data_IF_725006948415
#
_entry.id   IF_725006948415
#
_cell.length_a   1.000
_cell.length_b   1.000
_cell.length_c   1.000
_cell.angle_alpha   90.00
_cell.angle_beta   90.00
_cell.angle_gamma   90.00
#
_symmetry.space_group_name_H-M   'P 1'
#
loop_
_entity.id
_entity.type
_entity.pdbx_description
1 polymer ?
#
# COMPACT_ATOMS: atom_id res chain seq x y z
N UNK A 70 21.03 -14.97 10.61
CA UNK A 70 21.02 -16.20 11.46
C UNK A 70 21.65 -15.88 12.83
N UNK A 71 21.81 -14.59 13.10
CA UNK A 71 22.36 -14.05 14.35
C UNK A 71 23.76 -14.58 14.69
N UNK A 72 24.05 -15.77 14.18
CA UNK A 72 25.31 -16.45 14.41
C UNK A 72 26.21 -16.31 13.17
N UNK A 73 25.61 -16.48 11.99
CA UNK A 73 26.38 -16.35 10.75
C UNK A 73 26.92 -14.92 10.62
N UNK A 74 26.74 -14.13 11.68
CA UNK A 74 27.22 -12.74 11.74
C UNK A 74 27.95 -12.47 13.05
N UNK A 75 27.88 -13.43 13.96
CA UNK A 75 28.57 -13.30 15.22
C UNK A 75 29.91 -13.98 15.06
N UNK A 76 29.92 -15.04 14.25
CA UNK A 76 31.13 -15.80 13.95
C UNK A 76 31.76 -15.27 12.68
N UNK A 77 30.94 -15.05 11.66
CA UNK A 77 31.44 -14.53 10.39
C UNK A 77 31.97 -13.12 10.59
N UNK A 78 31.08 -12.14 10.73
CA UNK A 78 31.51 -10.76 10.92
C UNK A 78 32.61 -10.67 11.98
N UNK A 79 32.65 -11.68 12.85
CA UNK A 79 33.66 -11.73 13.89
C UNK A 79 35.07 -11.88 13.33
N UNK A 80 35.32 -12.99 12.65
CA UNK A 80 36.63 -13.23 12.07
C UNK A 80 36.93 -12.09 11.08
N UNK A 81 35.92 -11.70 10.30
CA UNK A 81 36.07 -10.63 9.31
C UNK A 81 36.57 -9.37 9.99
N UNK A 82 35.77 -8.87 10.93
CA UNK A 82 36.14 -7.65 11.68
C UNK A 82 37.51 -7.86 12.38
N UNK A 83 37.94 -9.12 12.46
CA UNK A 83 39.20 -9.43 13.09
C UNK A 83 40.32 -9.35 12.07
N UNK A 84 40.17 -10.09 10.97
CA UNK A 84 41.17 -10.08 9.91
C UNK A 84 41.55 -8.64 9.68
N UNK A 85 40.54 -7.84 9.33
CA UNK A 85 40.72 -6.41 9.07
C UNK A 85 41.40 -5.74 10.24
N UNK A 86 41.01 -6.13 11.44
CA UNK A 86 41.60 -5.54 12.63
C UNK A 86 43.12 -5.76 12.66
N UNK A 87 43.57 -6.89 12.13
CA UNK A 87 44.99 -7.20 12.12
C UNK A 87 45.82 -6.64 10.98
N UNK A 88 45.19 -6.09 9.95
CA UNK A 88 45.93 -5.54 8.82
C UNK A 88 46.91 -4.43 9.25
N UNK A 89 47.96 -4.19 8.45
CA UNK A 89 49.01 -3.18 8.68
C UNK A 89 48.46 -1.77 8.76
N UNK A 90 49.21 -0.87 9.42
CA UNK A 90 48.83 0.54 9.55
C UNK A 90 48.59 0.99 8.10
N UNK A 91 49.63 0.75 7.32
CA UNK A 91 49.72 1.03 5.91
C UNK A 91 48.39 0.70 5.24
N UNK A 92 48.10 -0.59 5.13
CA UNK A 92 46.86 -1.06 4.51
C UNK A 92 45.59 -0.51 5.15
N UNK A 93 45.53 -0.55 6.48
CA UNK A 93 44.39 -0.05 7.24
C UNK A 93 44.00 1.31 6.72
N UNK A 94 44.99 2.18 6.60
CA UNK A 94 44.78 3.54 6.13
C UNK A 94 44.01 3.60 4.80
N UNK A 95 44.53 2.88 3.80
CA UNK A 95 43.94 2.80 2.48
C UNK A 95 42.41 2.61 2.60
N UNK A 96 42.02 1.62 3.40
CA UNK A 96 40.60 1.32 3.63
C UNK A 96 39.90 2.52 4.27
N UNK A 97 40.58 3.20 5.18
CA UNK A 97 39.99 4.37 5.81
C UNK A 97 39.54 5.34 4.72
N UNK A 98 40.36 5.50 3.68
CA UNK A 98 40.04 6.41 2.58
C UNK A 98 38.99 5.80 1.67
N UNK A 99 39.04 4.48 1.54
CA UNK A 99 38.06 3.78 0.73
C UNK A 99 36.70 4.06 1.37
N UNK A 100 36.71 4.04 2.70
CA UNK A 100 35.52 4.28 3.50
C UNK A 100 35.01 5.71 3.27
N UNK A 101 35.94 6.61 2.92
CA UNK A 101 35.61 8.02 2.64
C UNK A 101 35.00 8.09 1.25
N UNK A 102 35.64 7.40 0.32
CA UNK A 102 35.17 7.36 -1.05
C UNK A 102 33.74 6.84 -1.06
N UNK A 103 33.43 5.95 -0.12
CA UNK A 103 32.09 5.37 -0.01
C UNK A 103 31.07 6.46 0.26
N UNK A 104 31.36 7.33 1.23
CA UNK A 104 30.42 8.41 1.60
C UNK A 104 30.22 9.42 0.47
N UNK A 105 31.16 9.45 -0.47
CA UNK A 105 31.07 10.33 -1.63
C UNK A 105 30.02 9.73 -2.55
N UNK A 106 30.19 8.43 -2.85
CA UNK A 106 29.24 7.67 -3.65
C UNK A 106 27.88 8.02 -3.08
N UNK A 107 27.74 7.77 -1.78
CA UNK A 107 26.50 8.04 -1.07
C UNK A 107 25.85 9.38 -1.42
N UNK A 108 26.64 10.43 -1.52
CA UNK A 108 26.09 11.72 -1.82
C UNK A 108 25.49 11.72 -3.25
N UNK A 109 26.10 10.96 -4.14
CA UNK A 109 25.62 10.86 -5.53
C UNK A 109 24.32 10.06 -5.56
N UNK A 110 24.39 8.90 -4.91
CA UNK A 110 23.28 7.96 -4.82
C UNK A 110 22.02 8.62 -4.27
N UNK A 111 22.21 9.73 -3.55
CA UNK A 111 21.05 10.42 -3.03
C UNK A 111 20.41 11.19 -4.18
N UNK A 112 21.23 11.88 -4.96
CA UNK A 112 20.70 12.62 -6.10
C UNK A 112 19.99 11.65 -7.03
N UNK A 113 20.63 10.51 -7.26
CA UNK A 113 20.04 9.50 -8.11
C UNK A 113 18.60 9.24 -7.69
N UNK A 114 18.44 8.86 -6.43
CA UNK A 114 17.12 8.56 -5.88
C UNK A 114 16.15 9.68 -6.14
N UNK A 115 16.65 10.91 -6.11
CA UNK A 115 15.81 12.07 -6.35
C UNK A 115 15.27 12.14 -7.78
N UNK A 116 16.17 12.05 -8.75
CA UNK A 116 15.75 12.11 -10.15
C UNK A 116 14.86 10.92 -10.52
N UNK A 117 14.98 9.85 -9.73
CA UNK A 117 14.20 8.63 -9.91
C UNK A 117 12.79 8.86 -9.40
N UNK A 118 12.71 9.36 -8.17
CA UNK A 118 11.42 9.61 -7.55
C UNK A 118 10.64 10.53 -8.48
N UNK A 119 11.35 11.46 -9.07
CA UNK A 119 10.76 12.43 -10.00
C UNK A 119 10.28 11.69 -11.23
N UNK A 120 11.22 11.00 -11.90
CA UNK A 120 10.93 10.23 -13.09
C UNK A 120 9.68 9.37 -12.88
N UNK A 121 9.53 8.86 -11.67
CA UNK A 121 8.39 8.03 -11.31
C UNK A 121 7.11 8.85 -11.32
N UNK A 122 7.15 9.99 -10.65
CA UNK A 122 5.99 10.85 -10.60
C UNK A 122 5.61 11.25 -12.02
N UNK A 123 6.61 11.35 -12.89
CA UNK A 123 6.39 11.73 -14.27
C UNK A 123 5.45 10.77 -14.95
N UNK A 124 5.69 9.48 -14.74
CA UNK A 124 4.86 8.47 -15.35
C UNK A 124 3.58 8.20 -14.60
N UNK A 125 3.56 8.54 -13.31
CA UNK A 125 2.36 8.34 -12.55
C UNK A 125 1.33 9.14 -13.31
N UNK A 126 1.78 10.29 -13.80
CA UNK A 126 0.94 11.20 -14.57
C UNK A 126 0.40 10.52 -15.81
N UNK A 127 1.28 9.82 -16.52
CA UNK A 127 0.87 9.13 -17.74
C UNK A 127 -0.08 7.97 -17.47
N UNK A 128 -0.08 7.46 -16.23
CA UNK A 128 -0.97 6.35 -15.88
C UNK A 128 -2.35 6.88 -15.49
N UNK A 129 -2.35 7.90 -14.61
CA UNK A 129 -3.59 8.51 -14.09
C UNK A 129 -4.75 8.48 -15.07
N UNK A 130 -4.54 8.99 -16.30
CA UNK A 130 -5.60 9.02 -17.32
C UNK A 130 -6.22 7.64 -17.50
N UNK A 131 -5.36 6.65 -17.73
CA UNK A 131 -5.80 5.28 -17.92
C UNK A 131 -6.54 4.82 -16.67
N UNK A 132 -5.91 4.90 -15.51
CA UNK A 132 -6.56 4.45 -14.30
C UNK A 132 -7.91 5.13 -14.08
N UNK A 133 -8.04 6.40 -14.45
CA UNK A 133 -9.29 7.13 -14.28
C UNK A 133 -10.34 6.50 -15.18
N UNK A 134 -9.90 6.16 -16.39
CA UNK A 134 -10.74 5.51 -17.38
C UNK A 134 -11.39 4.28 -16.74
N UNK A 135 -10.57 3.42 -16.16
CA UNK A 135 -11.10 2.22 -15.54
C UNK A 135 -11.95 2.57 -14.34
N UNK A 136 -11.55 3.63 -13.64
CA UNK A 136 -12.31 4.08 -12.50
C UNK A 136 -13.76 4.23 -12.93
N UNK A 137 -13.96 4.91 -14.07
CA UNK A 137 -15.28 5.18 -14.66
C UNK A 137 -16.02 3.96 -15.18
N UNK A 138 -15.26 3.01 -15.75
CA UNK A 138 -15.84 1.76 -16.27
C UNK A 138 -16.45 1.00 -15.09
N UNK A 139 -15.68 0.95 -14.00
CA UNK A 139 -16.06 0.27 -12.77
C UNK A 139 -17.24 1.00 -12.12
N UNK A 140 -17.22 2.33 -12.22
CA UNK A 140 -18.31 3.18 -11.68
C UNK A 140 -19.60 2.84 -12.40
N UNK A 141 -19.50 2.56 -13.70
CA UNK A 141 -20.66 2.27 -14.51
C UNK A 141 -21.00 3.61 -15.14
N UNK A 142 -20.11 4.56 -14.86
CA UNK A 142 -20.22 5.94 -15.32
C UNK A 142 -19.87 6.05 -16.79
N UNK A 143 -18.94 5.21 -17.23
CA UNK A 143 -18.52 5.19 -18.62
C UNK A 143 -18.66 3.77 -19.15
N UNK A 144 -19.11 3.62 -20.40
CA UNK A 144 -19.27 2.28 -20.97
C UNK A 144 -18.10 1.87 -21.85
N UNK A 145 -17.95 0.56 -22.07
CA UNK A 145 -16.86 0.04 -22.91
C UNK A 145 -17.13 0.19 -24.39
N UNK A 146 -16.19 0.81 -25.11
CA UNK A 146 -16.33 0.99 -26.55
C UNK A 146 -16.20 -0.41 -27.13
N UNK A 147 -17.06 -0.78 -28.07
CA UNK A 147 -16.92 -2.13 -28.63
C UNK A 147 -15.48 -2.46 -29.02
N UNK A 148 -14.78 -1.49 -29.61
CA UNK A 148 -13.38 -1.69 -30.02
C UNK A 148 -12.57 -2.29 -28.84
N UNK A 149 -12.69 -1.67 -27.65
CA UNK A 149 -11.99 -2.14 -26.45
C UNK A 149 -12.48 -3.54 -26.14
N UNK A 150 -13.80 -3.67 -26.07
CA UNK A 150 -14.44 -4.95 -25.79
C UNK A 150 -13.84 -6.12 -26.58
N UNK A 151 -13.55 -5.92 -27.87
CA UNK A 151 -12.98 -6.99 -28.69
C UNK A 151 -11.54 -7.28 -28.29
N UNK A 152 -10.70 -6.25 -28.35
CA UNK A 152 -9.30 -6.36 -27.96
C UNK A 152 -9.18 -7.18 -26.67
N UNK A 153 -10.07 -6.90 -25.71
CA UNK A 153 -10.06 -7.62 -24.45
C UNK A 153 -10.24 -9.10 -24.67
N UNK A 154 -11.17 -9.47 -25.52
CA UNK A 154 -11.41 -10.88 -25.83
C UNK A 154 -10.17 -11.48 -26.45
N UNK A 155 -9.57 -10.73 -27.37
CA UNK A 155 -8.36 -11.17 -28.04
C UNK A 155 -7.27 -11.40 -27.00
N UNK A 156 -7.07 -10.39 -26.16
CA UNK A 156 -6.07 -10.42 -25.10
C UNK A 156 -6.30 -11.60 -24.15
N UNK A 157 -7.51 -11.63 -23.58
CA UNK A 157 -7.94 -12.67 -22.67
C UNK A 157 -7.70 -14.08 -23.21
N UNK A 158 -8.05 -14.33 -24.47
CA UNK A 158 -7.80 -15.64 -25.06
C UNK A 158 -6.28 -15.86 -25.07
N UNK A 159 -5.55 -14.87 -25.58
CA UNK A 159 -4.11 -14.93 -25.65
C UNK A 159 -3.51 -15.32 -24.31
N UNK A 160 -4.04 -14.76 -23.22
CA UNK A 160 -3.53 -15.09 -21.90
C UNK A 160 -4.22 -16.34 -21.34
N UNK A 161 -5.04 -16.95 -22.17
CA UNK A 161 -5.77 -18.14 -21.75
C UNK A 161 -6.66 -17.89 -20.53
N UNK A 162 -7.31 -16.73 -20.49
CA UNK A 162 -8.22 -16.41 -19.40
C UNK A 162 -9.64 -16.56 -19.98
N UNK A 163 -9.93 -17.76 -20.48
CA UNK A 163 -11.22 -18.09 -21.09
C UNK A 163 -12.49 -17.71 -20.32
N UNK A 164 -12.43 -17.69 -18.99
CA UNK A 164 -13.60 -17.35 -18.17
C UNK A 164 -14.13 -15.93 -18.48
N UNK A 165 -13.29 -15.12 -19.11
CA UNK A 165 -13.63 -13.73 -19.45
C UNK A 165 -14.24 -13.58 -20.83
N UNK A 166 -14.01 -14.57 -21.69
CA UNK A 166 -14.56 -14.52 -23.03
C UNK A 166 -16.08 -14.43 -22.98
N UNK A 167 -16.66 -13.70 -23.94
CA UNK A 167 -18.11 -13.52 -24.06
C UNK A 167 -18.42 -13.69 -25.54
N UNK A 168 -19.57 -14.28 -25.87
CA UNK A 168 -19.92 -14.49 -27.28
C UNK A 168 -20.18 -13.24 -28.11
N UNK A 169 -20.90 -13.39 -29.23
CA UNK A 169 -21.20 -12.26 -30.10
C UNK A 169 -21.18 -10.93 -29.36
N UNK A 170 -20.07 -10.20 -29.42
CA UNK A 170 -19.98 -8.92 -28.73
C UNK A 170 -21.09 -8.02 -29.27
N UNK A 171 -21.60 -7.16 -28.38
CA UNK A 171 -22.69 -6.24 -28.69
C UNK A 171 -22.61 -5.71 -30.13
N UNK A 181 -29.33 -5.30 -16.96
CA UNK A 181 -28.79 -5.86 -15.73
C UNK A 181 -28.12 -4.79 -14.85
N UNK A 182 -27.01 -5.15 -14.21
CA UNK A 182 -26.27 -4.23 -13.33
C UNK A 182 -25.49 -3.12 -14.05
N UNK A 183 -25.10 -2.10 -13.29
CA UNK A 183 -24.33 -0.99 -13.85
C UNK A 183 -22.86 -1.09 -13.45
N UNK A 184 -21.98 -0.98 -14.44
CA UNK A 184 -20.57 -1.09 -14.16
C UNK A 184 -20.24 -2.50 -13.67
N UNK A 185 -19.28 -2.61 -12.76
CA UNK A 185 -18.87 -3.90 -12.22
C UNK A 185 -18.77 -3.80 -10.69
N UNK A 186 -19.81 -4.28 -10.01
CA UNK A 186 -20.02 -4.32 -8.55
C UNK A 186 -18.85 -4.87 -7.77
N UNK A 187 -18.71 -4.41 -6.53
CA UNK A 187 -17.66 -4.88 -5.62
C UNK A 187 -16.30 -5.16 -6.27
N UNK A 188 -15.93 -4.37 -7.26
CA UNK A 188 -14.66 -4.58 -7.94
C UNK A 188 -13.50 -4.46 -6.95
N UNK A 189 -13.46 -3.32 -6.26
CA UNK A 189 -12.40 -3.06 -5.29
C UNK A 189 -12.48 -3.96 -4.07
N UNK A 190 -13.69 -4.31 -3.66
CA UNK A 190 -13.84 -5.21 -2.51
C UNK A 190 -13.27 -6.56 -2.93
N UNK A 191 -13.75 -7.07 -4.06
CA UNK A 191 -13.31 -8.35 -4.62
C UNK A 191 -11.81 -8.42 -4.89
N UNK A 192 -11.27 -7.35 -5.48
CA UNK A 192 -9.85 -7.29 -5.78
C UNK A 192 -9.01 -7.37 -4.50
N UNK A 193 -9.41 -6.60 -3.49
CA UNK A 193 -8.72 -6.58 -2.21
C UNK A 193 -8.77 -7.92 -1.47
N UNK A 194 -9.84 -8.66 -1.65
CA UNK A 194 -10.00 -9.96 -1.02
C UNK A 194 -8.85 -10.82 -1.52
N UNK A 195 -8.70 -10.92 -2.84
CA UNK A 195 -7.64 -11.72 -3.44
C UNK A 195 -6.23 -11.17 -3.22
N UNK A 196 -6.11 -10.08 -2.49
CA UNK A 196 -4.77 -9.52 -2.23
C UNK A 196 -4.21 -9.98 -0.93
N UNK A 197 -3.02 -10.41 -1.07
CA UNK A 197 -2.44 -10.84 0.15
C UNK A 197 -2.48 -9.71 1.16
N UNK A 198 -1.90 -9.70 2.19
CA UNK A 198 -2.09 -9.34 3.57
C UNK A 198 -3.41 -8.63 3.79
N UNK A 199 -3.85 -7.84 2.94
CA UNK A 199 -4.99 -6.94 3.11
C UNK A 199 -6.32 -7.65 3.15
N UNK A 200 -6.50 -8.82 2.71
CA UNK A 200 -7.71 -9.63 2.85
C UNK A 200 -8.06 -10.08 4.27
N UNK A 201 -7.05 -10.10 5.13
CA UNK A 201 -7.23 -10.54 6.50
C UNK A 201 -7.61 -9.38 7.38
N UNK A 202 -7.62 -8.18 6.81
CA UNK A 202 -7.99 -6.99 7.57
C UNK A 202 -9.50 -6.74 7.40
N UNK A 203 -10.02 -7.17 6.26
CA UNK A 203 -11.43 -6.97 5.96
C UNK A 203 -12.29 -7.92 6.78
N UNK A 204 -13.43 -7.42 7.23
CA UNK A 204 -14.36 -8.21 8.01
C UNK A 204 -15.74 -8.03 7.35
N UNK A 205 -16.62 -9.01 7.51
CA UNK A 205 -17.96 -8.91 6.91
C UNK A 205 -18.50 -7.53 7.23
N UNK A 206 -18.23 -7.13 8.46
CA UNK A 206 -18.67 -5.85 8.96
C UNK A 206 -18.22 -4.75 7.99
N UNK A 207 -16.90 -4.68 7.75
CA UNK A 207 -16.42 -3.63 6.86
C UNK A 207 -16.41 -3.97 5.36
N UNK A 208 -16.68 -5.23 5.02
CA UNK A 208 -16.72 -5.59 3.61
C UNK A 208 -17.94 -4.90 2.99
N UNK A 209 -18.93 -4.62 3.83
CA UNK A 209 -20.17 -3.95 3.42
C UNK A 209 -19.90 -2.52 3.07
N UNK A 210 -19.01 -1.91 3.84
CA UNK A 210 -18.61 -0.53 3.68
C UNK A 210 -17.69 -0.41 2.46
N UNK A 211 -16.90 -1.45 2.21
CA UNK A 211 -15.98 -1.48 1.07
C UNK A 211 -16.74 -1.74 -0.25
N UNK A 212 -18.05 -1.82 -0.14
CA UNK A 212 -18.89 -2.04 -1.30
C UNK A 212 -18.87 -0.72 -2.03
N UNK A 213 -18.78 0.36 -1.26
CA UNK A 213 -18.79 1.70 -1.79
C UNK A 213 -17.44 2.28 -2.22
N UNK A 214 -16.39 1.47 -2.16
CA UNK A 214 -15.09 1.96 -2.57
C UNK A 214 -15.02 2.07 -4.10
N UNK A 215 -15.02 3.31 -4.58
CA UNK A 215 -14.99 3.61 -6.02
C UNK A 215 -13.66 3.53 -6.75
N UNK A 216 -12.56 3.68 -6.04
CA UNK A 216 -11.25 3.63 -6.68
C UNK A 216 -10.14 3.83 -5.63
N UNK A 217 -8.92 3.40 -5.98
CA UNK A 217 -7.76 3.57 -5.10
C UNK A 217 -6.60 4.14 -5.93
N UNK A 218 -6.05 5.28 -5.50
CA UNK A 218 -4.98 5.92 -6.25
C UNK A 218 -3.70 6.31 -5.55
N UNK A 219 -2.66 6.49 -6.37
CA UNK A 219 -1.31 6.87 -5.96
C UNK A 219 -1.04 8.38 -6.08
N UNK A 220 0.04 8.81 -5.45
CA UNK A 220 0.47 10.20 -5.49
C UNK A 220 1.77 10.31 -4.71
N UNK A 221 2.84 10.66 -5.39
CA UNK A 221 4.12 10.78 -4.70
C UNK A 221 4.23 12.19 -4.14
N UNK A 222 4.76 12.29 -2.92
CA UNK A 222 4.95 13.58 -2.26
C UNK A 222 6.19 14.24 -2.80
N UNK A 223 5.99 15.25 -3.63
CA UNK A 223 7.09 15.98 -4.23
C UNK A 223 7.49 17.13 -3.32
N UNK A 224 6.51 17.98 -3.02
CA UNK A 224 6.74 19.14 -2.17
C UNK A 224 7.03 18.75 -0.73
N UNK A 225 8.34 18.71 -0.40
CA UNK A 225 8.79 18.37 0.93
C UNK A 225 9.56 17.05 0.99
N UNK A 226 9.40 16.33 2.10
CA UNK A 226 10.06 15.03 2.30
C UNK A 226 9.34 14.01 1.42
N UNK A 227 10.09 13.18 0.69
CA UNK A 227 9.45 12.18 -0.17
C UNK A 227 8.59 11.16 0.56
N UNK A 228 7.65 10.58 -0.18
CA UNK A 228 6.74 9.59 0.35
C UNK A 228 5.61 9.47 -0.65
N UNK A 229 4.59 8.66 -0.35
CA UNK A 229 3.46 8.55 -1.26
C UNK A 229 2.14 8.60 -0.53
N UNK A 230 1.06 8.53 -1.29
CA UNK A 230 -0.27 8.58 -0.70
C UNK A 230 -1.27 7.70 -1.44
N UNK A 231 -2.19 7.12 -0.68
CA UNK A 231 -3.21 6.25 -1.24
C UNK A 231 -4.52 6.97 -1.10
N UNK A 232 -5.24 7.12 -2.22
CA UNK A 232 -6.51 7.81 -2.20
C UNK A 232 -7.71 6.92 -2.47
N UNK A 233 -8.46 6.61 -1.42
CA UNK A 233 -9.66 5.78 -1.51
C UNK A 233 -10.85 6.72 -1.74
N UNK A 234 -11.32 6.76 -2.99
CA UNK A 234 -12.46 7.60 -3.32
C UNK A 234 -13.69 6.73 -3.12
N UNK A 235 -14.62 7.23 -2.32
CA UNK A 235 -15.83 6.49 -2.03
C UNK A 235 -17.07 7.08 -2.70
N UNK A 236 -18.19 6.35 -2.58
CA UNK A 236 -19.44 6.80 -3.15
C UNK A 236 -20.17 7.69 -2.16
N UNK A 237 -19.57 8.84 -1.87
CA UNK A 237 -20.13 9.80 -0.94
C UNK A 237 -21.65 9.89 -1.05
N UNK A 238 -22.13 10.04 -2.28
CA UNK A 238 -23.55 10.15 -2.54
C UNK A 238 -24.42 8.96 -2.12
N UNK A 239 -23.82 7.83 -1.79
CA UNK A 239 -24.62 6.67 -1.41
C UNK A 239 -24.07 5.88 -0.23
N UNK A 240 -22.88 6.25 0.22
CA UNK A 240 -22.23 5.59 1.35
C UNK A 240 -22.98 5.79 2.67
N UNK A 241 -23.46 4.70 3.24
CA UNK A 241 -24.22 4.66 4.49
C UNK A 241 -23.42 4.98 5.74
N UNK A 242 -22.19 4.49 5.80
CA UNK A 242 -21.33 4.65 6.97
C UNK A 242 -20.67 6.00 7.13
N UNK A 243 -19.98 6.49 6.10
CA UNK A 243 -19.35 7.79 6.21
C UNK A 243 -19.52 8.73 5.03
N UNK A 244 -19.71 10.00 5.37
CA UNK A 244 -19.92 11.06 4.41
C UNK A 244 -18.67 11.41 3.61
N UNK A 245 -17.49 10.96 4.06
CA UNK A 245 -16.26 11.31 3.36
C UNK A 245 -16.26 10.95 1.88
N UNK A 246 -15.57 11.80 1.11
CA UNK A 246 -15.45 11.65 -0.33
C UNK A 246 -14.19 10.89 -0.67
N UNK A 247 -13.18 11.08 0.16
CA UNK A 247 -11.91 10.41 -0.01
C UNK A 247 -11.22 10.20 1.32
N UNK A 248 -10.64 9.02 1.46
CA UNK A 248 -9.89 8.66 2.65
C UNK A 248 -8.52 8.40 2.05
N UNK A 249 -7.47 8.93 2.65
CA UNK A 249 -6.17 8.63 2.09
C UNK A 249 -5.24 8.05 3.12
N UNK A 250 -4.03 7.75 2.71
CA UNK A 250 -3.03 7.18 3.59
C UNK A 250 -1.76 7.87 3.17
N UNK A 251 -0.95 8.24 4.13
CA UNK A 251 0.27 8.91 3.77
C UNK A 251 1.48 8.26 4.42
N UNK A 252 2.48 8.00 3.58
CA UNK A 252 3.70 7.40 4.03
C UNK A 252 4.84 8.38 3.71
N UNK A 253 5.71 8.58 4.69
CA UNK A 253 6.84 9.46 4.55
C UNK A 253 8.13 8.69 4.74
N UNK A 254 9.01 8.74 3.76
CA UNK A 254 10.28 8.03 3.89
C UNK A 254 11.21 8.99 4.63
N UNK A 255 12.25 8.46 5.27
CA UNK A 255 13.18 9.33 5.96
C UNK A 255 14.19 9.86 4.94
N UNK A 256 14.65 11.10 5.16
CA UNK A 256 15.63 11.77 4.28
C UNK A 256 16.88 10.91 4.10
N UNK A 257 17.29 10.25 5.18
CA UNK A 257 18.44 9.37 5.16
C UNK A 257 18.07 8.18 4.27
N UNK A 258 19.02 7.73 3.45
CA UNK A 258 18.75 6.61 2.56
C UNK A 258 19.26 5.31 3.16
N UNK A 259 18.75 4.19 2.64
CA UNK A 259 19.19 2.91 3.17
C UNK A 259 20.61 2.59 2.75
N UNK A 260 21.18 1.57 3.39
CA UNK A 260 22.53 1.15 3.04
C UNK A 260 22.34 0.53 1.66
N UNK A 261 21.21 -0.16 1.52
CA UNK A 261 20.80 -0.78 0.26
C UNK A 261 20.86 0.27 -0.83
N UNK A 262 20.51 1.50 -0.49
CA UNK A 262 20.55 2.58 -1.45
C UNK A 262 19.22 3.25 -1.77
N UNK A 263 18.13 2.74 -1.22
CA UNK A 263 16.82 3.32 -1.47
C UNK A 263 16.11 3.82 -0.22
N UNK A 264 15.00 4.51 -0.45
CA UNK A 264 14.17 5.11 0.59
C UNK A 264 13.84 4.17 1.75
N UNK A 265 13.67 4.74 2.93
CA UNK A 265 13.33 3.93 4.10
C UNK A 265 12.04 4.44 4.73
N UNK A 266 11.22 3.51 5.20
CA UNK A 266 9.96 3.87 5.83
C UNK A 266 10.24 4.67 7.09
N UNK A 267 9.45 5.70 7.30
CA UNK A 267 9.66 6.53 8.48
C UNK A 267 8.45 6.80 9.36
N UNK A 268 7.38 7.28 8.76
CA UNK A 268 6.19 7.63 9.53
C UNK A 268 4.98 7.45 8.60
N UNK A 269 3.81 7.16 9.17
CA UNK A 269 2.58 6.99 8.38
C UNK A 269 1.41 7.79 8.95
N UNK A 270 0.68 8.49 8.09
CA UNK A 270 -0.45 9.29 8.55
C UNK A 270 -1.82 8.77 8.08
N UNK A 271 -2.77 8.77 9.00
CA UNK A 271 -4.12 8.29 8.73
C UNK A 271 -5.24 9.30 8.51
N UNK A 272 -5.60 9.44 7.25
CA UNK A 272 -6.66 10.34 6.82
C UNK A 272 -8.02 9.98 7.43
N UNK A 273 -8.26 10.54 8.63
CA UNK A 273 -9.48 10.39 9.46
C UNK A 273 -10.79 10.08 8.74
N UNK A 274 -11.73 9.45 9.49
CA UNK A 274 -13.03 9.08 8.94
C UNK A 274 -14.24 9.67 9.69
N UNK A 275 -15.22 10.15 8.92
CA UNK A 275 -16.42 10.77 9.48
C UNK A 275 -17.70 9.90 9.50
N UNK A 276 -17.62 8.77 10.20
CA UNK A 276 -18.77 7.86 10.32
C UNK A 276 -19.99 8.60 10.79
N UNK A 277 -21.05 8.49 10.02
CA UNK A 277 -22.31 9.16 10.31
C UNK A 277 -22.95 8.73 11.62
N UNK A 278 -22.78 7.45 11.94
CA UNK A 278 -23.43 6.83 13.08
C UNK A 278 -22.41 6.13 13.97
N UNK A 279 -22.63 6.11 15.28
CA UNK A 279 -21.67 5.38 16.11
C UNK A 279 -21.83 3.89 15.77
N UNK A 280 -23.07 3.53 15.46
CA UNK A 280 -23.44 2.16 15.09
C UNK A 280 -22.76 1.83 13.79
N UNK A 281 -22.88 2.74 12.82
CA UNK A 281 -22.25 2.52 11.54
C UNK A 281 -20.73 2.49 11.60
N UNK A 282 -20.16 2.89 12.74
CA UNK A 282 -18.71 2.90 12.93
C UNK A 282 -18.16 1.48 12.98
N UNK A 283 -17.65 1.03 11.84
CA UNK A 283 -17.12 -0.32 11.72
C UNK A 283 -15.90 -0.59 12.58
N UNK A 284 -15.13 0.45 12.88
CA UNK A 284 -13.91 0.29 13.68
C UNK A 284 -14.20 0.13 15.17
N UNK A 285 -15.47 0.21 15.53
CA UNK A 285 -15.83 0.07 16.91
C UNK A 285 -17.06 -0.82 17.08
N UNK A 286 -17.25 -1.29 18.31
CA UNK A 286 -18.36 -2.15 18.65
C UNK A 286 -19.30 -1.42 19.60
N UNK A 287 -20.60 -1.46 19.30
CA UNK A 287 -21.60 -0.78 20.09
C UNK A 287 -22.57 -1.74 20.80
N UNK A 288 -22.47 -1.80 22.13
CA UNK A 288 -23.33 -2.66 22.95
C UNK A 288 -23.94 -1.74 24.02
N UNK A 289 -25.19 -1.37 23.78
CA UNK A 289 -25.92 -0.46 24.66
C UNK A 289 -26.63 -1.10 25.84
N UNK A 290 -26.42 -0.53 27.01
CA UNK A 290 -27.01 -1.03 28.24
C UNK A 290 -27.85 0.06 28.88
N UNK A 291 -28.44 -0.25 30.03
CA UNK A 291 -29.25 0.73 30.75
C UNK A 291 -28.86 0.67 32.23
N UNK A 292 -29.20 1.71 32.99
CA UNK A 292 -28.88 1.78 34.41
C UNK A 292 -29.95 2.55 35.19
N UNK A 302 -30.52 3.96 28.40
CA UNK A 302 -30.09 3.17 27.25
C UNK A 302 -28.68 3.53 26.80
N UNK A 303 -27.94 4.22 27.68
CA UNK A 303 -26.56 4.64 27.38
C UNK A 303 -25.76 3.57 26.64
N UNK A 304 -24.80 4.00 25.83
CA UNK A 304 -24.01 3.05 25.05
C UNK A 304 -22.56 2.90 25.52
N UNK A 305 -22.03 1.70 25.30
CA UNK A 305 -20.66 1.35 25.66
C UNK A 305 -19.92 1.08 24.34
N UNK A 306 -18.82 1.80 24.11
CA UNK A 306 -18.07 1.61 22.86
C UNK A 306 -16.83 0.74 23.06
N UNK A 307 -16.52 -0.11 22.08
CA UNK A 307 -15.36 -0.97 22.18
C UNK A 307 -14.62 -1.15 20.88
N UNK A 308 -13.36 -0.67 20.82
CA UNK A 308 -12.48 -0.74 19.65
C UNK A 308 -12.37 -2.15 19.04
N UNK A 309 -12.89 -2.30 17.82
CA UNK A 309 -12.84 -3.57 17.11
C UNK A 309 -11.63 -3.59 16.16
N UNK A 310 -11.27 -4.78 15.70
CA UNK A 310 -10.17 -4.93 14.75
C UNK A 310 -10.80 -4.84 13.36
N UNK A 311 -10.63 -3.69 12.72
CA UNK A 311 -11.19 -3.42 11.40
C UNK A 311 -10.17 -3.12 10.32
N UNK A 312 -10.64 -3.08 9.09
CA UNK A 312 -9.80 -2.79 7.95
C UNK A 312 -9.56 -1.28 7.95
N UNK A 313 -10.62 -0.54 8.26
CA UNK A 313 -10.55 0.91 8.29
C UNK A 313 -9.64 1.49 9.37
N UNK A 314 -8.94 0.62 10.11
CA UNK A 314 -8.00 1.07 11.13
C UNK A 314 -6.75 1.51 10.39
N UNK A 315 -6.71 1.14 9.10
CA UNK A 315 -5.62 1.48 8.20
C UNK A 315 -5.52 3.01 8.15
N UNK A 316 -6.60 3.67 8.53
CA UNK A 316 -6.65 5.13 8.51
C UNK A 316 -6.38 5.72 9.88
N UNK A 317 -5.60 4.96 10.65
CA UNK A 317 -5.17 5.35 11.99
C UNK A 317 -3.92 4.53 12.28
N UNK A 318 -2.85 4.76 11.50
CA UNK A 318 -1.59 4.04 11.66
C UNK A 318 -1.16 3.96 13.13
N UNK A 319 -0.15 3.13 13.42
CA UNK A 319 0.34 2.97 14.79
C UNK A 319 1.10 4.20 15.27
N UNK A 320 0.73 4.64 16.49
CA UNK A 320 1.30 5.79 17.19
C UNK A 320 2.72 6.16 16.78
N UNK A 321 2.97 7.47 16.66
CA UNK A 321 4.30 7.95 16.25
C UNK A 321 5.38 7.34 17.15
N UNK A 322 6.41 6.83 16.51
CA UNK A 322 7.55 6.23 17.19
C UNK A 322 7.60 6.57 18.67
N UNK A 323 7.57 5.54 19.53
CA UNK A 323 7.66 5.76 20.96
C UNK A 323 9.05 5.37 21.44
N UNK A 324 9.38 5.71 22.67
CA UNK A 324 10.68 5.38 23.22
C UNK A 324 10.84 3.85 23.19
N UNK A 325 11.28 3.34 22.05
CA UNK A 325 11.49 1.90 21.80
C UNK A 325 11.69 1.07 23.07
N UNK A 326 12.94 0.97 23.51
CA UNK A 326 13.33 0.25 24.73
C UNK A 326 12.45 -0.95 25.13
N UNK A 327 11.44 -0.67 25.95
CA UNK A 327 10.49 -1.66 26.49
C UNK A 327 10.03 -2.82 25.60
N UNK A 328 9.18 -3.66 26.19
CA UNK A 328 8.61 -4.82 25.50
C UNK A 328 7.09 -4.78 25.51
N UNK A 329 6.28 -5.12 25.00
CA UNK A 329 5.04 -5.13 24.21
C UNK A 329 4.65 -3.70 23.85
N UNK A 330 5.33 -2.76 24.51
CA UNK A 330 5.11 -1.33 24.30
C UNK A 330 6.01 -1.03 23.09
N UNK A 331 6.65 -2.09 22.60
CA UNK A 331 7.55 -2.01 21.45
C UNK A 331 7.28 -3.16 20.48
N UNK A 332 7.90 -4.32 20.73
CA UNK A 332 7.74 -5.49 19.84
C UNK A 332 6.33 -5.62 19.31
N UNK A 333 5.37 -5.27 20.16
CA UNK A 333 3.95 -5.35 19.85
C UNK A 333 3.50 -4.24 18.89
N UNK A 334 3.45 -3.00 19.36
CA UNK A 334 3.01 -1.87 18.53
C UNK A 334 4.05 -1.51 17.47
N UNK A 335 5.05 -2.38 17.29
CA UNK A 335 6.08 -2.12 16.30
C UNK A 335 5.78 -2.93 15.05
N UNK A 336 5.33 -4.17 15.23
CA UNK A 336 5.00 -5.04 14.12
C UNK A 336 3.63 -4.70 13.57
N UNK A 337 2.79 -4.02 14.36
CA UNK A 337 1.50 -3.61 13.85
C UNK A 337 1.82 -2.63 12.72
N UNK A 338 2.92 -1.91 12.91
CA UNK A 338 3.41 -0.93 11.93
C UNK A 338 4.00 -1.65 10.73
N UNK A 339 4.89 -2.59 10.99
CA UNK A 339 5.52 -3.34 9.92
C UNK A 339 4.46 -3.80 8.91
N UNK A 340 3.34 -4.31 9.42
CA UNK A 340 2.28 -4.79 8.54
C UNK A 340 1.62 -3.65 7.79
N UNK A 341 1.38 -2.55 8.49
CA UNK A 341 0.77 -1.37 7.90
C UNK A 341 1.61 -0.81 6.73
N UNK A 342 2.93 -0.86 6.86
CA UNK A 342 3.80 -0.39 5.80
C UNK A 342 3.74 -1.41 4.68
N UNK A 343 3.77 -2.69 5.05
CA UNK A 343 3.71 -3.75 4.06
C UNK A 343 2.46 -3.63 3.19
N UNK A 344 1.30 -3.51 3.83
CA UNK A 344 0.03 -3.39 3.12
C UNK A 344 0.09 -2.24 2.11
N UNK A 345 0.36 -1.03 2.60
CA UNK A 345 0.45 0.13 1.71
C UNK A 345 1.30 -0.11 0.48
N UNK A 346 2.37 -0.90 0.64
CA UNK A 346 3.26 -1.23 -0.46
C UNK A 346 2.61 -2.21 -1.44
N UNK A 347 1.70 -3.04 -0.95
CA UNK A 347 0.98 -4.01 -1.77
C UNK A 347 0.02 -3.29 -2.70
N UNK A 348 -0.75 -2.34 -2.14
CA UNK A 348 -1.71 -1.58 -2.93
C UNK A 348 -0.94 -0.75 -3.95
N UNK A 349 0.10 -0.07 -3.47
CA UNK A 349 0.92 0.78 -4.32
C UNK A 349 1.61 0.03 -5.46
N UNK A 350 2.15 -1.15 -5.15
CA UNK A 350 2.89 -1.93 -6.15
C UNK A 350 2.15 -3.00 -6.93
N UNK A 351 1.15 -3.62 -6.34
CA UNK A 351 0.42 -4.67 -7.04
C UNK A 351 -1.01 -4.28 -7.39
N UNK A 352 -1.83 -4.09 -6.36
CA UNK A 352 -3.25 -3.76 -6.53
C UNK A 352 -3.58 -2.64 -7.52
N UNK A 353 -2.98 -1.47 -7.30
CA UNK A 353 -3.25 -0.32 -8.17
C UNK A 353 -2.78 -0.51 -9.62
N UNK A 354 -1.54 -1.00 -9.80
CA UNK A 354 -1.00 -1.22 -11.16
C UNK A 354 -1.70 -2.36 -11.94
N UNK A 355 -2.25 -3.33 -11.22
CA UNK A 355 -2.89 -4.48 -11.85
C UNK A 355 -4.24 -4.83 -11.25
N UNK A 356 -5.01 -3.81 -10.85
CA UNK A 356 -6.32 -4.03 -10.25
C UNK A 356 -7.25 -5.03 -10.94
N UNK A 357 -7.30 -5.02 -12.28
CA UNK A 357 -8.19 -5.94 -12.97
C UNK A 357 -7.89 -7.37 -12.54
N UNK A 358 -6.63 -7.76 -12.70
CA UNK A 358 -6.15 -9.09 -12.35
C UNK A 358 -6.39 -9.51 -10.91
N UNK A 359 -6.29 -8.58 -9.97
CA UNK A 359 -6.54 -8.92 -8.59
C UNK A 359 -8.00 -9.25 -8.39
N UNK A 360 -8.83 -8.78 -9.32
CA UNK A 360 -10.25 -9.06 -9.24
C UNK A 360 -10.45 -10.48 -9.75
N UNK A 361 -9.88 -10.77 -10.93
CA UNK A 361 -9.99 -12.10 -11.53
C UNK A 361 -9.18 -13.14 -10.78
N UNK A 362 -8.26 -12.70 -9.93
CA UNK A 362 -7.42 -13.64 -9.20
C UNK A 362 -6.24 -14.01 -10.08
N UNK A 363 -6.35 -13.64 -11.35
CA UNK A 363 -5.32 -13.89 -12.34
C UNK A 363 -4.00 -13.39 -11.81
N UNK A 364 -4.03 -12.20 -11.22
CA UNK A 364 -2.83 -11.60 -10.67
C UNK A 364 -2.02 -12.61 -9.86
N UNK A 365 -2.64 -13.22 -8.86
CA UNK A 365 -1.99 -14.22 -7.98
C UNK A 365 -1.08 -15.16 -8.76
N UNK A 366 -1.64 -15.74 -9.81
CA UNK A 366 -0.93 -16.68 -10.66
C UNK A 366 0.13 -15.99 -11.51
N UNK A 367 -0.27 -15.01 -12.31
CA UNK A 367 0.64 -14.25 -13.19
C UNK A 367 1.97 -13.94 -12.52
N UNK A 368 1.98 -13.99 -11.18
CA UNK A 368 3.17 -13.71 -10.36
C UNK A 368 4.10 -14.89 -10.16
N UNK A 369 3.52 -16.06 -9.95
CA UNK A 369 4.31 -17.27 -9.75
C UNK A 369 4.98 -17.59 -11.08
N UNK A 370 4.28 -17.24 -12.15
CA UNK A 370 4.77 -17.41 -13.51
C UNK A 370 5.78 -16.29 -13.78
#
# INVERSE_FOLDING_TARGET
MSDPIRTKPKSSMQIDNAPTPHNTPASVLNPSYLKNGNPVRAQAQEQDDKIGTINEEDILANQPLLLQSIQDRLGSLVGQDSGYVGGLPKNVKEKLLSLKTLQSELFEVEKEFQVEMFELENKFLQKYKPIWEQRSRIISGQEQPKPEQIAKGQEIVESLNETELLVDEEEKAQNDSEEEQVKGIPSFWLTALENLPIVCDTITDRDAEVLEYLQDIGLEYLTDGRPGFKLLFRFDSSANPFFTNDILCKTYFYQKELGYSGDFIYDHAEGCEISWKDNAHNVTVDLEMRKQRNKTTKQVRTIEKITPIESFFNFFDPPKIQNEDQDEELEEDLEERLALDYSIGEQLKDKLIPRAVDWFTGAALEFEFEEDEEEADEDEDEEEDDDHGLEDDDGESAEEQDDFAGRPEQAPECKQS
#
